data_IF_977055788459
#
_entry.id   IF_977055788459
#
_cell.length_a   1.000
_cell.length_b   1.000
_cell.length_c   1.000
_cell.angle_alpha   90.00
_cell.angle_beta   90.00
_cell.angle_gamma   90.00
#
_symmetry.space_group_name_H-M   'P 1'
#
loop_
_entity.id
_entity.type
_entity.pdbx_description
1 polymer ?
#
# COMPACT_ATOMS: atom_id res chain seq x y z
N UNK A 1 6.57 15.13 -3.18
CA UNK A 1 5.65 14.66 -1.97
C UNK A 1 6.50 14.39 -0.56
N UNK A 2 5.91 15.09 0.38
CA UNK A 2 6.73 15.09 1.59
C UNK A 2 5.23 14.06 2.63
N UNK A 3 6.29 13.47 3.30
CA UNK A 3 5.74 12.40 4.34
C UNK A 3 5.75 13.29 5.68
N UNK A 4 4.25 12.92 6.37
CA UNK A 4 4.36 13.85 7.63
C UNK A 4 3.40 12.60 8.48
N UNK A 5 4.82 11.85 9.36
CA UNK A 5 4.11 10.45 9.97
C UNK A 5 4.79 10.47 11.19
N UNK A 6 4.33 9.80 12.35
CA UNK A 6 5.13 9.33 14.08
C UNK A 6 5.65 8.11 13.76
N UNK A 7 5.40 7.30 12.66
CA UNK A 7 5.88 5.78 12.89
C UNK A 7 6.95 5.12 13.30
N UNK A 8 7.20 4.28 13.87
CA UNK A 8 5.92 3.22 14.30
C UNK A 8 5.39 3.76 15.35
N UNK A 9 5.42 4.83 15.79
CA UNK A 9 4.31 5.40 17.39
C UNK A 9 3.14 5.34 16.62
N UNK A 10 2.64 5.33 15.59
CA UNK A 10 1.22 5.75 15.11
C UNK A 10 1.11 5.03 13.68
N UNK A 11 0.25 3.96 13.50
CA UNK A 11 0.00 3.81 12.06
C UNK A 11 -0.75 4.71 10.99
N UNK A 12 -0.84 5.85 11.37
CA UNK A 12 -1.39 6.92 10.21
C UNK A 12 0.10 7.94 9.72
N UNK A 13 -0.42 7.70 8.48
CA UNK A 13 0.91 8.02 7.43
C UNK A 13 -0.19 9.45 6.68
N UNK A 14 0.41 10.41 6.65
CA UNK A 14 0.19 11.28 5.50
C UNK A 14 0.78 11.60 4.62
N UNK A 15 0.49 11.78 3.00
CA UNK A 15 1.54 11.91 1.83
C UNK A 15 1.04 13.37 1.18
N UNK A 16 1.87 14.22 0.98
CA UNK A 16 1.02 15.41 0.10
C UNK A 16 2.14 16.14 -0.12
N UNK A 17 1.65 16.81 -1.01
CA UNK A 17 2.58 17.96 -2.15
C UNK A 17 1.77 18.65 -2.40
N UNK A 18 2.19 19.67 -3.40
CA UNK A 18 1.52 21.07 -3.13
C UNK A 18 -0.37 21.23 -3.77
N UNK A 19 -0.60 19.75 -4.43
CA UNK A 19 -1.74 19.61 -5.53
C UNK A 19 -2.52 18.17 -4.95
N UNK A 20 -1.85 17.44 -4.09
CA UNK A 20 -2.40 16.34 -3.76
C UNK A 20 -2.47 15.84 -2.16
N UNK A 21 -3.15 15.12 -1.37
CA UNK A 21 -3.18 15.03 0.07
C UNK A 21 -3.61 13.30 -0.46
N UNK A 22 -2.55 12.41 0.47
CA UNK A 22 -2.82 11.25 0.77
C UNK A 22 -2.76 10.63 2.16
N UNK A 23 -4.31 9.79 2.83
CA UNK A 23 -3.94 9.48 4.11
C UNK A 23 -4.04 7.70 3.78
N UNK A 24 -3.15 7.15 4.69
CA UNK A 24 -2.54 6.12 5.17
C UNK A 24 -3.19 5.46 6.24
N UNK A 25 -4.07 4.27 7.03
CA UNK A 25 -3.80 3.91 7.73
C UNK A 25 -2.85 2.40 7.89
N UNK A 26 -1.61 1.81 8.38
CA UNK A 26 -0.97 0.39 8.15
C UNK A 26 -1.91 0.02 9.27
N UNK A 27 -2.55 -1.07 8.75
CA UNK A 27 -3.48 -1.98 9.42
C UNK A 27 -2.87 -3.27 9.62
N UNK A 28 -1.57 -3.52 8.86
CA UNK A 28 -0.76 -5.07 9.13
C UNK A 28 0.26 -4.34 8.48
N UNK A 29 1.75 -4.77 9.49
CA UNK A 29 2.83 -3.94 8.58
C UNK A 29 3.63 -5.72 7.88
N UNK A 30 3.30 -7.18 7.69
CA UNK A 30 3.41 -7.96 7.21
C UNK A 30 5.23 -8.22 7.46
N UNK A 31 5.46 -9.72 6.82
CA UNK A 31 6.83 -9.75 7.14
C UNK A 31 7.77 -10.13 5.58
N UNK A 32 9.25 -9.77 5.68
CA UNK A 32 9.70 -10.06 4.16
C UNK A 32 10.19 -11.75 4.19
N UNK A 33 9.13 -11.88 2.97
CA UNK A 33 9.86 -13.17 2.46
C UNK A 33 11.26 -13.61 2.63
N UNK A 34 12.48 -14.47 2.50
CA UNK A 34 13.41 -15.22 2.24
C UNK A 34 13.99 -14.71 1.02
N UNK A 35 15.38 -13.90 1.03
CA UNK A 35 16.01 -13.15 -0.05
C UNK A 35 15.79 -13.73 -1.54
N UNK A 36 15.84 -15.32 -1.95
CA UNK A 36 15.40 -15.80 -2.85
C UNK A 36 14.45 -15.77 -3.29
N UNK A 37 13.02 -14.88 -2.51
CA UNK A 37 11.68 -14.89 -3.03
C UNK A 37 11.44 -12.99 -3.12
N UNK A 38 12.16 -12.33 -2.93
CA UNK A 38 12.18 -11.08 -2.47
C UNK A 38 11.77 -10.71 -3.88
N UNK A 39 11.11 -9.93 -4.19
CA UNK A 39 9.91 -9.15 -5.22
C UNK A 39 10.59 -7.35 -4.48
N UNK A 40 11.06 -6.64 -5.61
CA UNK A 40 10.90 -5.06 -5.47
C UNK A 40 10.34 -4.45 -6.53
N UNK A 41 10.25 -3.09 -6.11
CA UNK A 41 9.80 -1.90 -6.49
C UNK A 41 10.28 -1.54 -7.55
N UNK A 42 10.03 -1.02 -8.71
CA UNK A 42 10.46 -0.62 -9.40
C UNK A 42 11.76 0.59 -9.28
N UNK A 43 10.81 1.84 -8.57
CA UNK A 43 11.65 2.91 -8.09
C UNK A 43 11.08 3.31 -6.90
N UNK A 44 11.74 3.91 -5.88
CA UNK A 44 12.98 3.67 -5.69
C UNK A 44 13.13 1.49 -5.43
N UNK A 45 13.75 0.99 -5.26
CA UNK A 45 13.81 -0.12 -5.15
C UNK A 45 13.52 -0.80 -3.80
N UNK A 46 12.25 -1.28 -3.23
CA UNK A 46 12.02 -1.74 -1.89
C UNK A 46 11.83 -3.28 -1.93
N UNK A 47 11.66 -3.62 -0.76
CA UNK A 47 11.62 -5.07 -0.39
C UNK A 47 9.90 -5.09 -0.17
N UNK A 48 8.65 -5.77 -0.84
CA UNK A 48 7.59 -6.12 -0.71
C UNK A 48 7.33 -7.06 0.46
N UNK A 49 6.48 -6.49 1.49
CA UNK A 49 6.39 -7.21 2.27
C UNK A 49 5.10 -8.19 1.97
N UNK A 50 4.95 -9.58 2.72
CA UNK A 50 3.93 -10.68 2.62
C UNK A 50 3.02 -10.37 4.08
N UNK A 51 1.89 -10.18 3.85
CA UNK A 51 0.49 -10.18 4.44
C UNK A 51 0.20 -8.51 5.09
N UNK A 52 0.99 -7.77 4.29
CA UNK A 52 0.72 -6.13 4.63
C UNK A 52 -0.88 -5.41 4.07
N UNK A 53 -1.24 -5.53 4.94
CA UNK A 53 -2.52 -4.45 4.85
C UNK A 53 -2.38 -3.07 5.46
N UNK A 54 -3.26 -2.18 4.56
CA UNK A 54 -3.20 -0.71 4.36
C UNK A 54 -4.66 -0.33 3.59
N UNK A 55 -5.05 0.99 4.91
CA UNK A 55 -5.84 1.22 4.92
C UNK A 55 -5.68 2.72 4.11
N UNK A 56 -6.61 3.14 2.85
CA UNK A 56 -6.97 4.79 2.77
C UNK A 56 -8.21 5.38 1.85
N UNK A 57 -8.25 6.27 1.40
CA UNK A 57 -9.27 7.05 1.29
C UNK A 57 -9.48 7.36 -0.78
N UNK A 58 -10.34 7.03 -1.41
CA UNK A 58 -9.88 7.08 -2.84
C UNK A 58 -11.37 8.21 -3.43
N UNK A 59 -11.08 8.87 -3.82
CA UNK A 59 -11.72 9.47 -5.04
C UNK A 59 -12.50 10.79 -4.18
N UNK A 60 -13.14 11.82 -4.49
CA UNK A 60 -13.32 13.09 -4.37
C UNK A 60 -14.48 12.90 -2.68
N UNK A 61 -15.46 11.69 -3.02
CA UNK A 61 -16.12 11.02 -2.13
C UNK A 61 -15.47 10.20 -1.04
N UNK A 62 -14.17 10.32 -0.74
CA UNK A 62 -13.44 9.65 0.17
C UNK A 62 -13.41 8.09 0.58
N UNK A 63 -13.72 7.16 -0.25
CA UNK A 63 -14.39 6.11 -0.42
C UNK A 63 -13.30 5.10 0.27
N UNK A 64 -13.80 4.56 1.57
CA UNK A 64 -12.46 3.83 2.32
C UNK A 64 -12.07 2.62 1.04
N UNK A 65 -10.74 2.34 0.92
CA UNK A 65 -10.40 1.36 0.19
C UNK A 65 -8.90 0.30 1.05
N UNK A 66 -9.50 -0.37 1.07
CA UNK A 66 -8.04 -1.39 1.80
C UNK A 66 -7.18 -2.31 0.63
N UNK A 67 -6.27 -2.61 1.00
CA UNK A 67 -5.15 -3.12 -0.18
C UNK A 67 -4.31 -3.85 0.62
N UNK A 68 -4.05 -5.12 0.31
CA UNK A 68 -3.55 -6.22 1.02
C UNK A 68 -2.49 -6.74 -0.17
N UNK A 69 -1.50 -7.10 0.53
CA UNK A 69 -0.22 -7.95 -0.17
C UNK A 69 -0.05 -9.55 0.38
N UNK A 70 -0.26 -10.00 -0.84
CA UNK A 70 0.04 -11.53 0.06
C UNK A 70 0.67 -12.51 -1.11
N UNK A 71 1.73 -13.46 -0.88
CA UNK A 71 2.77 -13.78 -1.37
C UNK A 71 2.22 -15.31 -1.64
N UNK A 72 1.89 -15.83 -3.55
CA UNK A 72 1.60 -17.11 -3.54
C UNK A 72 2.77 -17.40 -4.72
N UNK A 73 3.08 -18.56 -4.62
CA UNK A 73 3.85 -19.32 -5.34
C UNK A 73 5.18 -18.25 -5.68
N UNK A 74 5.91 -17.73 -4.45
CA UNK A 74 6.95 -16.88 -4.67
C UNK A 74 6.56 -16.04 -5.20
N UNK A 75 5.51 -15.30 -5.65
CA UNK A 75 4.99 -14.00 -6.13
C UNK A 75 3.66 -13.08 -5.60
N UNK A 76 4.41 -11.42 -5.31
CA UNK A 76 3.26 -10.97 -4.63
C UNK A 76 2.14 -10.75 -5.41
N UNK A 77 0.72 -10.99 -4.95
CA UNK A 77 -0.26 -11.15 -5.32
C UNK A 77 -1.10 -9.59 -4.55
N UNK A 78 -1.62 -8.75 -5.30
CA UNK A 78 -1.75 -7.52 -4.84
C UNK A 78 -3.98 -7.33 -4.93
N UNK A 79 -4.48 -7.21 -3.77
CA UNK A 79 -5.80 -7.33 -3.54
C UNK A 79 -6.42 -5.76 -3.43
N UNK A 80 -7.33 -5.73 -3.69
CA UNK A 80 -8.21 -4.10 -3.19
C UNK A 80 -9.27 -4.03 -3.15
N UNK A 81 -10.11 -4.04 -1.73
CA UNK A 81 -11.38 -4.33 -1.49
C UNK A 81 -12.01 -2.60 -1.66
N UNK A 82 -12.99 -2.54 -1.47
CA UNK A 82 -13.77 -0.96 -2.07
C UNK A 82 -15.23 -1.48 -1.30
N UNK A 83 -15.04 -0.12 -0.21
CA UNK A 83 -16.55 -0.03 0.43
C UNK A 83 -16.46 -0.74 1.69
N UNK A 84 -17.36 -0.60 2.78
CA UNK A 84 -17.71 -0.88 4.23
C UNK A 84 -18.08 -2.40 3.99
N UNK A 85 -18.29 -3.16 3.14
CA UNK A 85 -18.72 -4.77 2.75
C UNK A 85 -17.40 -5.45 2.64
N UNK A 86 -15.89 -4.36 1.92
CA UNK A 86 -15.13 -5.36 1.46
C UNK A 86 -14.95 -5.87 0.37
N UNK A 87 -16.40 -5.74 -0.94
CA UNK A 87 -15.78 -6.50 -1.89
C UNK A 87 -14.68 -6.82 -2.55
N UNK A 88 -14.24 -7.50 -3.02
CA UNK A 88 -13.39 -8.09 -3.97
C UNK A 88 -13.61 -7.72 -5.19
N UNK A 89 -12.64 -6.57 -5.42
CA UNK A 89 -12.69 -6.49 -7.23
C UNK A 89 -11.77 -6.66 -7.77
N UNK A 90 -11.39 -7.61 -9.20
CA UNK A 90 -9.81 -7.61 -9.73
C UNK A 90 -10.02 -6.37 -10.29
N UNK A 91 -9.39 -5.36 -9.88
CA UNK A 91 -9.31 -4.16 -11.17
C UNK A 91 -8.18 -4.17 -12.31
N UNK A 92 -7.58 -4.56 -12.96
CA UNK A 92 -6.22 -4.70 -14.15
C UNK A 92 -6.03 -3.14 -14.83
N UNK A 93 -6.67 -1.89 -14.05
CA UNK A 93 -6.47 -0.71 -14.95
C UNK A 93 -5.82 0.13 -13.89
N UNK A 94 -4.69 0.97 -13.63
CA UNK A 94 -3.96 2.04 -13.65
C UNK A 94 -3.87 2.06 -11.73
N UNK A 95 -5.08 1.63 -11.29
CA UNK A 95 -5.13 1.83 -9.92
C UNK A 95 -4.12 1.33 -8.68
N UNK A 96 -4.29 -0.32 -9.01
CA UNK A 96 -3.21 -1.25 -8.90
C UNK A 96 -1.56 -0.57 -9.11
N UNK A 97 -1.69 0.16 -10.03
CA UNK A 97 -0.11 0.47 -9.78
C UNK A 97 -0.09 2.25 -9.43
N UNK A 98 -1.35 3.07 -9.05
CA UNK A 98 -0.74 4.29 -8.58
C UNK A 98 -0.92 3.73 -6.79
N UNK A 99 -1.88 3.06 -6.76
CA UNK A 99 -1.98 2.55 -4.85
C UNK A 99 -1.03 1.99 -4.90
N UNK A 100 0.00 0.72 -5.47
CA UNK A 100 0.62 0.04 -5.44
C UNK A 100 1.73 0.93 -5.12
N UNK A 101 2.08 2.11 -6.61
CA UNK A 101 3.18 3.03 -6.48
C UNK A 101 3.19 3.74 -5.15
N UNK A 102 2.12 4.05 -4.47
CA UNK A 102 2.15 4.98 -3.13
C UNK A 102 2.49 3.80 -2.40
N UNK A 103 2.03 3.45 -1.99
CA UNK A 103 2.56 2.06 -0.83
C UNK A 103 3.72 1.95 -1.21
N UNK A 104 4.43 1.28 -1.99
CA UNK A 104 5.55 1.13 -1.99
C UNK A 104 6.94 2.22 -2.09
N UNK A 105 6.59 3.42 -2.67
CA UNK A 105 6.93 4.72 -2.37
C UNK A 105 7.56 5.14 -0.97
N UNK A 106 6.46 4.65 -0.74
CA UNK A 106 6.74 5.81 1.21
C UNK A 106 6.78 4.76 2.39
N UNK A 107 6.05 3.68 2.36
CA UNK A 107 6.06 2.49 3.36
C UNK A 107 7.45 2.05 3.66
N UNK A 108 8.40 2.30 2.84
CA UNK A 108 9.70 1.59 2.77
C UNK A 108 11.27 2.74 2.80
N UNK A 109 10.59 3.62 2.52
CA UNK A 109 11.95 5.17 2.82
C UNK A 109 12.14 5.27 4.33
N UNK A 110 12.86 3.84 4.45
CA UNK A 110 13.81 3.60 5.17
C UNK A 110 15.58 3.43 4.62
#
# INVERSE_FOLDING_TARGET
MIEESTYPKSSFIKLFDNKRTFFYEIIKEGTYPLTEQLYYTRYPKHPIPHNYIVRTQYGKAKHIVECSIEYVEKKPLYKVYFGINLQEKYDPGSLQQMLLASIIRYTLTF
#
